data_IF_922489929736
#
_entry.id   IF_922489929736
#
_cell.length_a   1.000
_cell.length_b   1.000
_cell.length_c   1.000
_cell.angle_alpha   90.00
_cell.angle_beta   90.00
_cell.angle_gamma   90.00
#
_symmetry.space_group_name_H-M   'P 1'
#
loop_
_entity.id
_entity.type
_entity.pdbx_description
1 polymer ?
#
# COMPACT_ATOMS: atom_id res chain seq x y z
N UNK A 1 16.03 99.56 60.03
CA UNK A 1 17.14 98.75 59.41
C UNK A 1 16.84 97.49 60.01
N UNK A 2 15.75 96.77 59.84
CA UNK A 2 15.52 95.20 60.99
C UNK A 2 14.32 94.75 60.24
N UNK A 3 13.77 95.06 59.32
CA UNK A 3 12.34 94.12 59.34
C UNK A 3 12.50 93.06 58.38
N UNK A 4 13.90 93.11 57.68
CA UNK A 4 14.07 92.03 55.72
C UNK A 4 14.80 90.60 56.36
N UNK A 5 15.66 91.01 57.19
CA UNK A 5 16.32 89.24 57.98
C UNK A 5 15.86 88.47 58.42
N UNK A 6 14.23 88.34 59.16
CA UNK A 6 13.69 87.20 59.44
C UNK A 6 12.65 86.56 57.63
N UNK A 7 12.38 87.47 57.25
CA UNK A 7 11.86 87.05 55.87
C UNK A 7 12.94 86.57 54.60
N UNK A 8 14.32 87.34 54.72
CA UNK A 8 15.19 86.78 53.25
C UNK A 8 15.73 85.56 54.34
N UNK A 9 15.54 85.36 55.78
CA UNK A 9 16.17 83.90 56.47
C UNK A 9 15.11 82.45 55.76
N UNK A 10 14.12 82.67 55.69
CA UNK A 10 13.09 82.33 55.15
C UNK A 10 12.59 81.47 54.04
N UNK A 11 13.34 82.45 53.19
CA UNK A 11 13.44 82.45 51.84
C UNK A 11 14.38 81.83 51.35
N UNK A 12 15.48 81.71 51.94
CA UNK A 12 16.74 80.63 52.01
C UNK A 12 16.21 79.66 52.59
N UNK A 13 15.55 79.50 53.49
CA UNK A 13 15.50 77.82 53.99
C UNK A 13 14.59 77.08 52.73
N UNK A 14 13.34 77.81 52.16
CA UNK A 14 12.64 77.57 51.04
C UNK A 14 13.29 77.27 50.26
N UNK A 15 14.37 78.14 49.56
CA UNK A 15 15.05 77.81 47.92
C UNK A 15 16.28 76.34 48.63
N UNK A 16 16.52 75.74 49.78
CA UNK A 16 17.27 75.11 50.35
C UNK A 16 16.12 74.12 50.27
N UNK A 17 15.23 73.86 50.84
CA UNK A 17 14.24 72.66 50.72
C UNK A 17 14.07 72.70 49.23
N UNK A 18 13.22 73.34 48.41
CA UNK A 18 13.27 73.25 46.39
C UNK A 18 14.69 72.40 46.03
N UNK A 19 15.83 73.28 46.73
CA UNK A 19 16.93 72.69 46.15
C UNK A 19 17.41 70.91 46.23
N UNK A 20 16.82 70.72 47.57
CA UNK A 20 16.58 69.12 47.68
C UNK A 20 15.86 68.82 47.28
N UNK A 21 14.63 69.26 46.96
CA UNK A 21 13.71 68.13 46.47
C UNK A 21 14.04 67.91 44.70
N UNK A 22 14.35 69.47 43.79
CA UNK A 22 14.83 69.52 42.42
C UNK A 22 16.11 67.76 42.82
N UNK A 23 16.83 68.07 43.62
CA UNK A 23 17.94 66.97 43.67
C UNK A 23 17.36 65.68 43.59
N UNK A 24 16.46 65.59 44.73
CA UNK A 24 15.81 64.34 44.49
C UNK A 24 14.87 63.78 43.31
N UNK A 25 14.03 64.66 43.14
CA UNK A 25 13.48 64.39 41.55
C UNK A 25 14.40 63.87 40.69
N UNK A 26 15.36 64.63 40.11
CA UNK A 26 16.76 64.16 39.06
C UNK A 26 17.64 63.19 39.57
N UNK A 27 17.53 62.64 40.27
CA UNK A 27 18.03 60.83 41.20
C UNK A 27 16.65 60.01 40.73
N UNK A 28 15.43 60.19 41.05
CA UNK A 28 14.38 59.63 40.59
C UNK A 28 14.22 59.48 39.32
N UNK A 29 14.02 60.65 37.98
CA UNK A 29 14.43 60.64 37.06
C UNK A 29 15.61 59.71 36.56
N UNK A 30 16.58 59.95 36.89
CA UNK A 30 17.21 59.08 36.20
C UNK A 30 17.54 57.53 36.68
N UNK A 31 17.31 57.37 37.83
CA UNK A 31 16.77 55.80 37.76
C UNK A 31 15.58 55.25 37.11
N UNK A 32 14.73 56.14 36.74
CA UNK A 32 13.35 55.76 35.95
C UNK A 32 14.11 55.34 34.44
N UNK A 33 14.98 56.17 34.25
CA UNK A 33 15.37 56.20 32.49
C UNK A 33 16.28 55.10 32.38
N UNK A 34 17.38 54.68 33.65
CA UNK A 34 17.95 53.59 33.59
C UNK A 34 17.34 52.38 33.99
N UNK A 35 16.06 52.31 34.60
CA UNK A 35 14.80 51.10 34.22
C UNK A 35 14.05 51.19 32.61
N UNK A 36 14.02 52.17 32.49
CA UNK A 36 13.66 52.13 30.77
C UNK A 36 14.66 51.66 29.40
N UNK A 37 15.87 52.03 29.64
CA UNK A 37 17.01 51.37 29.20
C UNK A 37 17.31 50.27 29.62
N UNK A 38 16.92 49.55 30.74
CA UNK A 38 17.14 47.93 30.28
C UNK A 38 15.98 47.29 29.66
N UNK A 39 14.58 47.69 30.10
CA UNK A 39 13.66 47.31 29.66
C UNK A 39 13.44 47.16 28.31
N UNK A 40 13.67 48.37 27.43
CA UNK A 40 13.97 48.55 26.10
C UNK A 40 15.12 47.96 25.51
N UNK A 41 15.75 46.81 26.11
CA UNK A 41 16.98 46.07 25.96
C UNK A 41 16.41 44.47 25.92
N UNK A 42 15.97 44.54 27.04
CA UNK A 42 15.41 43.51 27.02
C UNK A 42 14.21 43.01 26.06
N UNK A 43 13.16 43.63 25.68
CA UNK A 43 12.55 44.06 24.64
C UNK A 43 13.06 43.88 23.40
N UNK A 44 13.72 44.23 23.00
CA UNK A 44 14.68 43.92 21.58
C UNK A 44 15.53 42.93 22.07
N UNK A 45 15.76 42.12 22.62
CA UNK A 45 16.46 40.91 22.38
C UNK A 45 14.87 39.53 22.82
N UNK A 46 14.30 40.07 23.33
CA UNK A 46 13.40 39.25 23.14
C UNK A 46 12.40 38.82 21.87
N UNK A 47 12.57 40.51 21.44
CA UNK A 47 12.13 40.57 19.67
C UNK A 47 13.05 39.75 18.15
N UNK A 48 14.42 39.76 19.07
CA UNK A 48 14.98 39.06 18.07
C UNK A 48 14.91 37.59 17.89
N UNK A 49 14.92 36.88 19.42
CA UNK A 49 14.52 35.40 19.97
C UNK A 49 13.27 34.98 19.02
N UNK A 50 11.86 36.05 19.01
CA UNK A 50 11.09 35.49 18.64
C UNK A 50 11.00 35.70 16.77
N UNK A 51 11.76 36.60 16.41
CA UNK A 51 12.16 36.24 14.60
C UNK A 51 12.69 35.13 14.62
N UNK A 52 13.52 34.63 14.89
CA UNK A 52 14.65 33.88 15.01
C UNK A 52 14.00 32.66 15.30
N UNK A 53 13.00 32.37 16.45
CA UNK A 53 11.77 30.93 16.07
C UNK A 53 10.98 30.91 15.16
N UNK A 54 10.19 32.22 14.78
CA UNK A 54 9.52 32.35 13.73
C UNK A 54 10.27 31.97 12.16
N UNK A 55 11.36 32.08 11.75
CA UNK A 55 12.00 31.63 10.89
C UNK A 55 12.49 30.20 10.81
N UNK A 56 12.73 30.03 11.85
CA UNK A 56 12.70 28.68 12.12
C UNK A 56 11.63 27.07 12.14
N UNK A 57 10.23 28.04 12.47
CA UNK A 57 9.25 27.24 12.33
C UNK A 57 8.39 27.68 10.52
N UNK A 58 9.19 28.88 9.82
CA UNK A 58 8.63 28.89 8.73
C UNK A 58 9.62 27.46 7.84
N UNK A 59 10.56 27.78 7.95
CA UNK A 59 11.52 26.45 7.78
C UNK A 59 11.16 24.87 8.08
N UNK A 60 10.96 24.88 8.79
CA UNK A 60 10.39 23.55 9.65
C UNK A 60 8.68 23.30 8.72
N UNK A 61 8.00 24.01 8.54
CA UNK A 61 6.85 23.75 7.78
C UNK A 61 6.73 24.14 6.11
N UNK A 62 7.94 24.43 5.41
CA UNK A 62 8.66 24.46 4.37
C UNK A 62 8.84 22.87 4.16
N UNK A 63 9.55 22.43 5.00
CA UNK A 63 10.61 20.91 4.96
C UNK A 63 9.16 19.89 4.91
N UNK A 64 8.34 20.05 5.98
CA UNK A 64 7.04 19.26 6.43
C UNK A 64 6.46 18.91 5.45
N UNK A 65 5.86 20.33 4.09
CA UNK A 65 5.18 20.30 3.50
C UNK A 65 5.90 19.72 1.65
N UNK A 66 7.12 19.52 1.62
CA UNK A 66 7.97 19.07 1.23
C UNK A 66 7.60 17.43 1.51
N UNK A 67 8.05 17.32 2.67
CA UNK A 67 7.71 15.67 2.88
C UNK A 67 6.61 15.11 2.42
N UNK A 68 5.70 16.04 2.79
CA UNK A 68 4.53 15.02 2.60
C UNK A 68 3.95 14.90 0.88
N UNK A 69 4.37 16.24 0.44
CA UNK A 69 4.72 16.05 -0.94
C UNK A 69 5.28 14.42 -1.95
N UNK A 70 6.47 14.28 -1.29
CA UNK A 70 7.22 13.36 -1.57
C UNK A 70 6.62 11.78 -1.14
N UNK A 71 5.62 12.39 -0.04
CA UNK A 71 5.66 11.00 0.20
C UNK A 71 3.92 10.81 -0.63
N UNK A 72 3.52 11.57 -1.13
CA UNK A 72 2.13 11.00 -1.70
C UNK A 72 2.42 10.79 -2.97
N UNK A 73 3.77 11.38 -3.58
CA UNK A 73 4.07 11.18 -4.95
C UNK A 73 4.84 9.53 -4.87
N UNK A 74 5.43 9.20 -3.96
CA UNK A 74 5.83 7.72 -3.30
C UNK A 74 4.60 6.54 -3.33
N UNK A 75 3.43 7.03 -2.60
CA UNK A 75 2.24 6.21 -2.20
C UNK A 75 1.42 5.90 -3.87
N UNK A 76 1.63 7.04 -5.23
CA UNK A 76 0.97 7.00 -6.39
C UNK A 76 2.22 6.34 -6.86
N UNK A 77 3.22 6.50 -6.65
CA UNK A 77 4.11 5.70 -7.75
C UNK A 77 4.39 3.84 -7.01
N UNK A 78 3.90 3.43 -5.79
CA UNK A 78 3.99 2.24 -5.06
C UNK A 78 2.63 1.68 -5.76
N UNK A 79 1.30 1.97 -6.11
CA UNK A 79 -0.04 1.66 -6.96
C UNK A 79 -0.23 1.60 -8.04
N UNK A 80 0.75 2.39 -9.20
CA UNK A 80 0.62 2.38 -10.28
C UNK A 80 2.11 1.07 -10.48
N UNK A 81 2.96 1.27 -10.03
CA UNK A 81 3.81 -0.27 -9.95
C UNK A 81 2.88 -1.74 -9.40
N UNK A 82 1.67 -1.45 -8.40
CA UNK A 82 1.27 -2.59 -8.06
C UNK A 82 0.09 -2.94 -9.47
N UNK A 83 0.07 -1.83 -9.24
CA UNK A 83 -1.30 -2.02 -10.91
C UNK A 83 -1.11 -2.56 -12.20
N UNK A 84 0.63 -2.15 -12.45
CA UNK A 84 1.28 -2.89 -13.57
C UNK A 84 1.73 -4.41 -13.26
N UNK A 85 2.00 -4.57 -11.88
CA UNK A 85 2.45 -5.71 -11.43
C UNK A 85 1.33 -6.59 -11.85
N UNK A 86 -0.01 -6.37 -11.62
CA UNK A 86 -1.53 -7.23 -11.99
C UNK A 86 -1.36 -7.54 -13.00
N UNK A 87 -1.24 -6.79 -14.22
CA UNK A 87 -1.43 -6.09 -15.01
C UNK A 87 -0.54 -7.12 -16.00
N UNK A 88 0.57 -7.66 -15.46
CA UNK A 88 1.24 -8.04 -15.62
C UNK A 88 1.46 -9.85 -15.48
N UNK A 89 1.00 -10.22 -13.88
CA UNK A 89 0.48 -11.34 -14.26
C UNK A 89 -0.82 -12.29 -15.00
N UNK A 90 -1.60 -11.28 -14.89
CA UNK A 90 -2.18 -11.51 -15.88
C UNK A 90 -1.93 -11.93 -16.85
N UNK A 91 -1.15 -11.13 -18.03
CA UNK A 91 -0.82 -11.57 -19.05
C UNK A 91 0.09 -12.57 -19.43
N UNK A 92 1.02 -12.38 -18.10
CA UNK A 92 1.60 -13.68 -17.86
C UNK A 92 1.07 -15.33 -17.75
N UNK A 93 0.13 -15.03 -17.45
CA UNK A 93 -1.41 -16.42 -17.47
C UNK A 93 -1.81 -16.69 -18.53
N UNK A 94 -2.45 -15.91 -19.01
CA UNK A 94 -2.97 -16.23 -20.31
C UNK A 94 -2.11 -16.65 -21.36
N UNK A 95 -0.36 -16.11 -21.63
CA UNK A 95 0.32 -16.64 -22.28
C UNK A 95 0.85 -18.11 -22.02
N UNK A 96 0.62 -18.24 -20.53
CA UNK A 96 1.05 -19.87 -20.24
C UNK A 96 -0.02 -20.78 -20.48
N UNK A 97 -1.01 -20.27 -20.61
CA UNK A 97 -2.88 -21.02 -20.95
C UNK A 97 -2.43 -21.54 -22.62
N UNK A 98 -2.15 -20.29 -23.03
CA UNK A 98 -2.30 -20.10 -24.61
C UNK A 98 -1.48 -20.81 -24.87
N UNK A 99 -0.18 -21.33 -24.70
CA UNK A 99 0.98 -22.23 -24.63
C UNK A 99 0.52 -23.58 -24.40
N UNK A 100 -0.80 -23.64 -23.26
CA UNK A 100 -1.00 -25.44 -22.80
C UNK A 100 -2.43 -25.47 -23.10
N UNK A 101 -3.08 -25.12 -24.09
CA UNK A 101 -4.36 -25.74 -24.46
C UNK A 101 -5.37 -26.86 -23.40
N UNK A 102 -4.58 -28.02 -23.73
CA UNK A 102 -4.97 -28.67 -22.52
C UNK A 102 -5.22 -28.82 -21.09
N UNK A 103 -5.06 -27.51 -20.66
CA UNK A 103 -5.18 -27.32 -18.95
C UNK A 103 -5.65 -26.22 -19.31
N UNK A 104 -7.16 -26.60 -18.67
CA UNK A 104 -8.24 -25.85 -17.91
C UNK A 104 -8.30 -24.31 -17.24
N UNK A 105 -8.32 -23.55 -17.90
CA UNK A 105 -8.30 -22.03 -17.24
C UNK A 105 -8.92 -22.02 -15.46
N UNK A 106 -9.79 -22.95 -15.55
CA UNK A 106 -10.50 -23.11 -14.51
C UNK A 106 -9.82 -24.00 -12.95
N UNK A 107 -8.52 -23.94 -13.07
CA UNK A 107 -7.37 -24.73 -12.32
C UNK A 107 -6.44 -23.84 -12.35
N UNK A 108 -6.67 -22.44 -12.62
CA UNK A 108 -5.30 -22.01 -12.69
C UNK A 108 -6.34 -20.05 -12.14
N UNK A 109 -6.30 -19.76 -11.13
CA UNK A 109 -6.95 -18.75 -10.33
C UNK A 109 -6.09 -17.63 -9.91
N UNK A 110 -4.55 -18.25 -9.68
CA UNK A 110 -3.87 -16.88 -9.21
C UNK A 110 -3.87 -15.31 -9.93
N UNK A 111 -3.17 -14.56 -9.09
CA UNK A 111 -3.45 -13.23 -9.02
C UNK A 111 -1.72 -12.49 -9.19
N UNK A 112 -0.89 -13.66 -8.22
CA UNK A 112 0.69 -13.65 -8.01
C UNK A 112 1.42 -14.72 -9.73
N UNK A 113 2.35 -14.38 -9.79
CA UNK A 113 2.87 -15.10 -10.71
C UNK A 113 3.19 -16.44 -9.75
N UNK A 114 3.66 -16.43 -8.36
CA UNK A 114 3.97 -17.60 -7.92
C UNK A 114 2.77 -18.70 -7.90
N UNK A 115 1.72 -17.72 -7.40
CA UNK A 115 -0.01 -19.08 -6.97
C UNK A 115 -0.39 -19.46 -8.82
N UNK A 116 0.52 -18.46 -10.07
CA UNK A 116 -0.35 -19.16 -11.12
C UNK A 116 0.87 -20.29 -11.60
N UNK A 117 2.26 -19.86 -11.34
CA UNK A 117 2.92 -21.06 -11.50
C UNK A 117 2.50 -23.09 -11.17
N UNK A 118 2.50 -22.28 -9.62
CA UNK A 118 1.58 -23.31 -8.76
C UNK A 118 0.88 -24.02 -9.25
N UNK A 119 0.00 -23.28 -9.53
CA UNK A 119 -1.58 -24.00 -9.80
C UNK A 119 -1.13 -24.36 -11.34
N UNK A 120 -0.80 -23.71 -11.76
CA UNK A 120 -0.19 -24.53 -13.51
C UNK A 120 -0.02 -25.80 -13.32
N UNK A 121 1.13 -25.96 -12.65
CA UNK A 121 1.83 -27.08 -12.51
C UNK A 121 1.15 -28.39 -11.78
N UNK A 122 0.02 -27.85 -10.66
CA UNK A 122 -1.36 -28.55 -10.33
C UNK A 122 -1.91 -29.34 -11.38
N UNK A 123 -2.32 -27.70 -12.00
CA UNK A 123 -3.58 -28.52 -13.35
C UNK A 123 -2.97 -29.73 -14.43
N UNK A 124 -1.61 -29.25 -14.73
CA UNK A 124 -1.20 -30.36 -15.46
C UNK A 124 -0.52 -31.84 -14.82
N UNK A 125 -0.43 -31.86 -13.87
CA UNK A 125 -0.86 -33.12 -13.33
C UNK A 125 -1.84 -33.80 -12.98
N UNK A 126 -2.84 -33.19 -12.93
CA UNK A 126 -4.34 -33.20 -12.80
C UNK A 126 -4.57 -33.95 -14.11
N UNK A 127 -4.72 -32.91 -15.46
CA UNK A 127 -4.68 -33.65 -16.62
C UNK A 127 -3.76 -34.50 -17.52
N UNK A 128 -2.31 -34.74 -16.70
CA UNK A 128 -2.05 -36.04 -16.95
C UNK A 128 -2.15 -37.38 -16.52
N UNK A 129 -3.15 -36.92 -14.94
CA UNK A 129 -3.45 -38.32 -14.52
C UNK A 129 -4.84 -38.58 -15.19
N UNK A 130 -5.76 -38.06 -15.76
CA UNK A 130 -6.84 -38.07 -16.38
C UNK A 130 -6.63 -38.68 -17.67
N UNK A 131 -5.91 -38.30 -18.37
CA UNK A 131 -5.28 -38.77 -19.78
C UNK A 131 -5.11 -40.39 -19.12
N UNK A 132 -3.89 -40.50 -18.73
CA UNK A 132 -3.88 -41.77 -18.03
C UNK A 132 -5.21 -43.17 -17.85
N UNK A 133 -5.36 -42.40 -17.10
CA UNK A 133 -6.81 -42.94 -16.66
C UNK A 133 -8.36 -43.28 -17.81
N UNK A 134 -7.98 -42.43 -18.64
CA UNK A 134 -8.70 -42.51 -19.93
C UNK A 134 -8.29 -43.45 -20.68
N UNK A 135 -6.85 -43.61 -21.30
CA UNK A 135 -6.21 -44.99 -21.88
C UNK A 135 -6.30 -46.11 -21.70
N UNK A 136 -6.23 -46.38 -19.69
CA UNK A 136 -6.41 -47.59 -19.18
C UNK A 136 -7.54 -47.82 -19.27
N UNK A 137 -8.60 -47.13 -19.52
CA UNK A 137 -10.51 -47.68 -19.55
C UNK A 137 -10.47 -47.79 -20.99
N UNK A 138 -9.83 -47.05 -21.72
CA UNK A 138 -9.77 -47.20 -23.18
C UNK A 138 -9.74 -48.59 -23.65
N UNK A 139 -8.64 -48.79 -23.24
CA UNK A 139 -7.58 -50.32 -23.32
C UNK A 139 -8.57 -51.25 -22.45
N UNK A 140 -8.92 -50.98 -21.58
CA UNK A 140 -10.01 -51.92 -21.17
C UNK A 140 -11.53 -52.42 -21.64
N UNK A 141 -11.90 -51.07 -22.80
CA UNK A 141 -13.16 -51.52 -23.38
C UNK A 141 -12.95 -51.65 -24.83
N UNK A 142 -11.36 -52.19 -24.98
CA UNK A 142 -11.41 -52.78 -26.09
C UNK A 142 -11.65 -54.08 -26.43
N UNK A 143 -13.21 -54.43 -26.80
CA UNK A 143 -13.90 -55.08 -26.94
C UNK A 143 -13.38 -56.39 -27.79
N UNK A 144 -13.08 -57.35 -28.11
CA UNK A 144 -13.03 -58.59 -28.79
C UNK A 144 -14.24 -58.33 -30.27
N UNK A 145 -13.72 -57.80 -31.37
CA UNK A 145 -14.35 -57.44 -32.55
C UNK A 145 -14.59 -58.48 -33.25
N UNK A 146 -15.24 -59.78 -32.50
CA UNK A 146 -15.26 -61.07 -33.33
C UNK A 146 -16.94 -61.87 -32.61
N UNK A 147 -17.63 -61.63 -32.31
CA UNK A 147 -18.79 -63.25 -32.68
C UNK A 147 -18.35 -63.87 -33.11
N UNK A 148 -18.16 -65.04 -32.14
CA UNK A 148 -17.43 -66.37 -32.73
C UNK A 148 -18.93 -66.51 -34.40
N UNK A 149 -17.76 -67.24 -35.04
CA UNK A 149 -18.28 -67.55 -36.54
C UNK A 149 -19.48 -68.48 -35.85
N UNK A 150 -20.91 -68.24 -36.07
CA UNK A 150 -21.63 -69.20 -36.48
C UNK A 150 -21.46 -70.52 -37.04
N UNK A 151 -20.82 -71.80 -36.02
CA UNK A 151 -21.18 -73.13 -36.49
C UNK A 151 -22.17 -73.42 -37.12
N UNK A 152 -22.30 -74.00 -38.65
CA UNK A 152 -23.59 -74.55 -38.72
C UNK A 152 -23.81 -75.77 -38.09
N UNK A 153 -24.77 -76.38 -38.26
CA UNK A 153 -24.62 -77.55 -37.30
C UNK A 153 -24.06 -78.61 -38.29
N UNK A 154 -23.65 -79.26 -37.78
CA UNK A 154 -22.72 -80.60 -38.08
C UNK A 154 -23.87 -81.74 -39.07
N UNK A 155 -24.23 -81.49 -40.37
CA UNK A 155 -24.90 -82.45 -40.62
C UNK A 155 -24.04 -83.72 -42.00
N UNK A 156 -22.61 -83.68 -41.18
CA UNK A 156 -21.97 -84.95 -42.21
C UNK A 156 -22.14 -86.44 -41.61
N UNK A 157 -22.78 -86.68 -40.07
CA UNK A 157 -23.49 -87.67 -39.34
C UNK A 157 -24.47 -88.23 -39.88
N UNK A 158 -25.62 -87.37 -40.40
CA UNK A 158 -27.24 -87.48 -41.47
C UNK A 158 -27.25 -88.07 -42.40
N UNK A 159 -27.83 -89.27 -42.80
CA UNK A 159 -28.37 -89.71 -43.94
C UNK A 159 -28.88 -88.91 -44.68
N UNK A 160 -29.22 -89.59 -45.98
CA UNK A 160 -29.79 -88.15 -47.17
C UNK A 160 -31.34 -88.40 -46.55
N UNK A 161 -31.27 -89.28 -46.11
CA UNK A 161 -32.97 -89.36 -45.66
C UNK A 161 -33.39 -88.25 -44.64
N UNK A 162 -32.34 -88.65 -43.60
CA UNK A 162 -32.36 -87.64 -42.30
C UNK A 162 -32.57 -85.50 -42.56
N UNK A 163 -31.50 -85.69 -43.44
CA UNK A 163 -31.25 -84.65 -44.19
C UNK A 163 -32.43 -83.64 -44.56
N UNK A 164 -33.63 -84.54 -45.42
CA UNK A 164 -34.55 -84.18 -46.14
C UNK A 164 -35.52 -83.72 -44.91
N UNK A 165 -35.89 -84.86 -43.96
CA UNK A 165 -36.77 -85.03 -42.61
C UNK A 165 -36.92 -83.37 -42.06
N UNK A 166 -35.04 -83.16 -41.66
CA UNK A 166 -34.81 -81.54 -41.15
C UNK A 166 -35.06 -80.80 -41.68
N UNK A 167 -34.74 -80.38 -42.90
CA UNK A 167 -35.41 -79.10 -44.02
C UNK A 167 -36.71 -79.09 -44.04
N UNK A 168 -37.74 -80.09 -43.68
CA UNK A 168 -39.14 -79.86 -43.82
C UNK A 168 -39.00 -79.55 -42.65
N UNK A 169 -38.84 -79.78 -41.07
CA UNK A 169 -39.20 -79.40 -40.04
C UNK A 169 -39.10 -77.96 -39.69
N UNK A 170 -38.25 -77.03 -40.90
CA UNK A 170 -37.64 -75.94 -40.42
C UNK A 170 -38.00 -75.20 -40.86
N UNK A 171 -39.45 -75.20 -41.95
CA UNK A 171 -39.84 -74.43 -43.00
C UNK A 171 -41.39 -74.21 -42.11
#
# INVERSE_FOLDING_TARGET
>A
MGRNDPEVASLREQLAELQAELEGLQAQAADAEARAAHHRQEAARAQERLREVEGALAETQALLAQREGELAAARSEVEALRARLREAAQRYREARLAASPEVPQELVSGETLEEIDRQFEQAQRIVSSLRQRLEEEAQARRFPVGSPPRRPPDLSGLSSLEKIRQGLQHR
#
